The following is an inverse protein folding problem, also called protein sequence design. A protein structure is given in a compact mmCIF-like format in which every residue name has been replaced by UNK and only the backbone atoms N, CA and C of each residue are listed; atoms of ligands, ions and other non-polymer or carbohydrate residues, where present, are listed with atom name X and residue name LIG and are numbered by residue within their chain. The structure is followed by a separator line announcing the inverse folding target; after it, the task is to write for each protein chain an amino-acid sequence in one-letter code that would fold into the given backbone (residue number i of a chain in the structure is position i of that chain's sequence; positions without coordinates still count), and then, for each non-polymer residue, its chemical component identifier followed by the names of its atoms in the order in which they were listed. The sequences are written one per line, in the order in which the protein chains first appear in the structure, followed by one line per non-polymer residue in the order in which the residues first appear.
data_IF_492566923988
#
_entry.id   IF_492566923988
#
_cell.length_a   1.000
_cell.length_b   1.000
_cell.length_c   1.000
_cell.angle_alpha   90.00
_cell.angle_beta   90.00
_cell.angle_gamma   90.00
#
_symmetry.space_group_name_H-M   'P 1'
#
loop_
_entity.id
_entity.type
_entity.pdbx_description
1 polymer ?
#
# COMPACT_ATOMS: atom_id res chain seq x y z
N UNK A 1 -19.23 -2.23 -9.52
CA UNK A 1 -17.86 -2.68 -9.05
C UNK A 1 -17.10 -0.97 -8.20
N UNK A 2 -16.73 -0.88 -6.99
CA UNK A 2 -16.11 -0.08 -6.60
C UNK A 2 -14.32 -0.46 -7.50
N UNK A 3 -14.20 1.09 -7.64
CA UNK A 3 -12.39 1.44 -8.23
C UNK A 3 -11.90 1.29 -7.06
N UNK A 4 -10.30 0.66 -7.57
CA UNK A 4 -9.35 0.59 -6.93
C UNK A 4 -8.85 1.40 -5.32
N UNK A 5 -9.31 2.89 -5.87
CA UNK A 5 -8.45 3.77 -4.89
C UNK A 5 -9.70 4.05 -3.53
N UNK A 6 -10.83 3.49 -4.42
CA UNK A 6 -11.89 3.93 -3.12
C UNK A 6 -11.99 2.54 -1.91
N UNK A 7 -11.68 1.48 -2.36
CA UNK A 7 -11.45 0.57 -1.29
C UNK A 7 -10.31 0.32 -0.96
N UNK A 8 -9.20 1.28 -1.34
CA UNK A 8 -7.81 1.47 -0.14
C UNK A 8 -8.31 2.43 0.60
N UNK A 9 -9.11 3.40 0.52
CA UNK A 9 -9.33 4.43 1.13
C UNK A 9 -10.43 3.94 2.23
N UNK A 10 -11.44 2.65 1.71
CA UNK A 10 -12.16 2.71 3.14
C UNK A 10 -11.10 1.48 3.67
N UNK A 11 -9.87 0.64 3.54
CA UNK A 11 -9.03 -0.19 4.23
C UNK A 11 -8.15 0.59 4.74
N UNK A 12 -7.89 1.44 5.15
CA UNK A 12 -6.87 2.85 5.55
C UNK A 12 -7.42 2.80 6.67
N UNK A 13 -6.23 1.88 7.59
CA UNK A 13 -6.59 2.12 8.92
C UNK A 13 -5.20 2.19 9.56
N UNK A 14 -4.81 2.78 11.00
CA UNK A 14 -3.95 2.80 11.96
C UNK A 14 -3.77 1.59 12.56
N UNK A 15 -2.46 0.18 12.41
CA UNK A 15 -2.86 -0.88 12.63
C UNK A 15 -1.08 -1.03 13.71
N UNK A 16 -1.38 -2.06 14.49
CA UNK A 16 -0.26 -2.47 15.24
C UNK A 16 0.80 -3.28 14.25
N UNK A 17 1.95 -2.83 14.74
CA UNK A 17 3.26 -3.57 13.58
C UNK A 17 2.79 -5.27 14.12
N UNK A 18 2.74 -5.61 15.48
CA UNK A 18 2.88 -7.03 15.53
C UNK A 18 1.64 -7.70 14.59
N UNK A 19 -0.18 -6.93 14.09
CA UNK A 19 -0.38 -7.74 13.10
C UNK A 19 0.09 -7.67 11.33
N UNK A 20 1.53 -6.68 11.23
CA UNK A 20 1.96 -7.09 9.89
C UNK A 20 2.99 -7.85 10.22
N UNK A 21 3.87 -8.65 11.46
CA UNK A 21 5.09 -9.70 11.58
C UNK A 21 5.00 -10.58 11.04
N UNK A 22 3.92 -10.83 10.34
CA UNK A 22 3.90 -11.90 9.40
C UNK A 22 3.77 -12.41 7.69
N UNK A 23 3.64 -10.53 7.80
CA UNK A 23 4.10 -10.42 6.47
C UNK A 23 6.03 -9.54 6.31
N UNK A 24 5.97 -9.24 7.75
CA UNK A 24 7.27 -8.77 7.46
C UNK A 24 8.29 -10.52 7.19
N UNK A 25 8.45 -11.64 7.75
CA UNK A 25 8.72 -12.62 7.85
C UNK A 25 8.66 -13.18 6.49
N UNK A 26 7.74 -12.37 5.19
CA UNK A 26 7.76 -12.89 4.16
C UNK A 26 8.26 -11.96 3.22
N UNK A 27 9.17 -11.15 3.66
CA UNK A 27 9.44 -10.07 2.71
C UNK A 27 8.47 -9.52 2.11
N UNK A 28 7.21 -9.43 2.50
CA UNK A 28 6.20 -8.64 1.60
C UNK A 28 5.93 -7.18 2.52
N UNK A 29 6.44 -6.71 2.96
CA UNK A 29 6.19 -5.25 3.44
C UNK A 29 7.07 -4.15 2.50
N UNK A 30 6.14 -3.00 1.90
CA UNK A 30 6.97 -1.70 1.23
C UNK A 30 6.66 -0.59 2.28
N UNK A 31 7.83 -0.18 2.69
CA UNK A 31 7.81 0.88 3.42
C UNK A 31 7.84 2.60 2.53
N UNK A 32 6.63 3.05 2.61
CA UNK A 32 6.44 4.13 2.14
C UNK A 32 7.11 5.63 2.66
N UNK A 33 7.68 6.51 1.89
CA UNK A 33 8.44 7.85 2.82
C UNK A 33 7.32 8.66 3.09
N UNK A 34 7.28 9.60 4.10
CA UNK A 34 6.20 10.04 4.71
C UNK A 34 5.74 11.20 3.95
N UNK A 35 6.97 11.62 2.65
CA UNK A 35 6.38 12.82 1.49
C UNK A 35 5.12 11.61 0.09
N UNK A 36 5.15 11.05 0.79
CA UNK A 36 4.01 10.07 -0.67
C UNK A 36 2.93 10.21 0.54
N UNK A 37 1.97 10.16 -0.79
CA UNK A 37 0.64 9.36 0.00
C UNK A 37 0.46 8.17 -0.20
N UNK A 38 0.31 7.08 0.97
CA UNK A 38 -0.17 5.65 0.38
C UNK A 38 -1.22 5.33 0.03
N UNK A 39 -2.29 5.68 -0.54
CA UNK A 39 -3.27 5.21 -1.44
C UNK A 39 -2.72 5.66 -2.44
N UNK A 40 -2.34 6.50 -3.11
CA UNK A 40 -1.13 6.40 -4.49
C UNK A 40 -0.75 5.65 -4.89
N UNK A 41 0.40 5.19 -3.82
CA UNK A 41 1.28 4.18 -3.74
C UNK A 41 0.89 3.02 -3.98
N UNK A 42 -0.21 2.64 -3.39
CA UNK A 42 -0.91 1.59 -3.79
C UNK A 42 -1.45 1.46 -4.68
N UNK A 43 -2.27 2.12 -5.70
CA UNK A 43 -2.65 2.41 -6.59
C UNK A 43 -1.67 1.64 -7.41
N UNK A 44 -0.67 2.66 -7.95
CA UNK A 44 0.48 2.75 -8.72
C UNK A 44 1.37 1.19 -8.24
N UNK A 45 1.36 0.22 -7.42
CA UNK A 45 1.98 -1.06 -7.62
C UNK A 45 1.15 -2.11 -8.10
N UNK A 46 -0.24 -1.68 -7.47
CA UNK A 46 -1.33 -2.36 -7.88
C UNK A 46 -1.75 -2.44 -9.43
N UNK A 47 -1.18 -1.37 -10.04
CA UNK A 47 -0.95 -1.20 -11.48
C UNK A 47 0.15 -1.91 -12.32
N UNK A 48 1.20 -2.12 -11.80
CA UNK A 48 1.92 -2.15 -12.12
C UNK A 48 2.96 -0.88 -12.81
N UNK A 49 2.49 0.49 -12.32
CA UNK A 49 2.46 1.74 -12.69
C UNK A 49 4.10 1.84 -12.49
N UNK A 50 4.84 1.56 -13.82
CA UNK A 50 6.46 1.45 -13.90
C UNK A 50 6.89 2.53 -14.55
N UNK A 51 5.86 3.96 -14.49
CA UNK A 51 6.45 4.73 -15.57
C UNK A 51 7.64 5.12 -15.86
N UNK A 52 8.27 4.86 -17.01
CA UNK A 52 9.79 4.66 -17.38
C UNK A 52 10.07 6.06 -18.18
N UNK A 53 10.55 7.08 -17.30
CA UNK A 53 11.30 8.21 -17.53
C UNK A 53 12.53 7.74 -17.31
#
# INVERSE_FOLDING_TARGET
MKNLKTRFSEDLSNVKWQYLTPHAQRDAIIFVTKYLDLIEVGVAISQDDVNSA
#
